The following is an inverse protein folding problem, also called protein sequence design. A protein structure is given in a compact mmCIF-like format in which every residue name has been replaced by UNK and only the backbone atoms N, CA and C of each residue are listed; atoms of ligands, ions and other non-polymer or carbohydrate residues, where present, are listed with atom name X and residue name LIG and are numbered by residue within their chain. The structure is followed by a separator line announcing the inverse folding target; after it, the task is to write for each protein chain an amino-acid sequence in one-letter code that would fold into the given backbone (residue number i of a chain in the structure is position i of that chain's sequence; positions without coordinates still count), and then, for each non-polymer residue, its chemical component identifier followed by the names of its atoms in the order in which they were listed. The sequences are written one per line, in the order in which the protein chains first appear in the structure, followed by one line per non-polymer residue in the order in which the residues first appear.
data_IF_164373946107
#
_entry.id   IF_164373946107
#
_cell.length_a   1.000
_cell.length_b   1.000
_cell.length_c   1.000
_cell.angle_alpha   90.00
_cell.angle_beta   90.00
_cell.angle_gamma   90.00
#
_symmetry.space_group_name_H-M   'P 1'
#
loop_
_entity.id
_entity.type
_entity.pdbx_description
1 polymer ?
#
# COMPACT_ATOMS: atom_id res chain seq x y z
N UNK A 1 -17.71 7.61 8.17
CA UNK A 1 -16.43 6.91 9.75
C UNK A 1 -14.98 6.99 9.11
N UNK A 2 -14.29 7.23 9.63
CA UNK A 2 -12.81 7.43 9.48
C UNK A 2 -12.01 6.52 9.40
N UNK A 3 -11.03 6.31 8.92
CA UNK A 3 -10.36 5.04 9.13
C UNK A 3 -8.97 5.13 10.40
N UNK A 4 -9.04 6.39 10.79
CA UNK A 4 -7.83 6.74 11.70
C UNK A 4 -8.49 7.73 12.55
N UNK A 5 -7.80 7.84 14.22
CA UNK A 5 -7.89 9.12 14.90
C UNK A 5 -6.88 10.06 14.17
N UNK A 6 -8.18 11.46 14.79
CA UNK A 6 -7.39 12.36 14.28
C UNK A 6 -5.82 12.86 15.44
N UNK A 7 -5.79 12.38 16.97
CA UNK A 7 -4.55 12.37 17.53
C UNK A 7 -4.66 11.44 17.91
N UNK A 8 -3.59 11.38 18.08
CA UNK A 8 -2.42 10.24 19.20
C UNK A 8 -2.86 10.46 20.56
N UNK A 9 -4.15 9.48 21.44
CA UNK A 9 -4.46 9.89 22.53
C UNK A 9 -4.90 11.04 23.08
N UNK A 10 -4.80 12.45 22.41
CA UNK A 10 -5.25 13.71 22.54
C UNK A 10 -4.25 14.21 21.98
N UNK A 11 -3.27 13.62 22.28
CA UNK A 11 -1.56 14.68 21.62
C UNK A 11 -2.00 14.42 19.67
N UNK A 12 -1.02 15.68 19.29
CA UNK A 12 -0.68 15.46 17.64
C UNK A 12 0.05 14.59 17.21
N UNK A 13 0.09 14.06 16.02
CA UNK A 13 0.54 12.91 15.35
C UNK A 13 2.13 13.35 15.38
N UNK A 14 3.30 12.67 15.75
CA UNK A 14 4.34 12.92 15.24
C UNK A 14 4.49 11.92 13.65
N UNK A 15 5.78 12.57 12.95
CA UNK A 15 5.82 11.58 11.82
C UNK A 15 5.64 10.26 12.26
N UNK A 16 7.01 10.37 13.09
CA UNK A 16 7.66 8.74 13.66
C UNK A 16 6.28 7.91 14.74
N UNK A 17 5.58 8.29 15.17
CA UNK A 17 4.54 7.99 15.58
C UNK A 17 3.78 7.54 15.12
N UNK A 18 3.54 8.29 13.66
CA UNK A 18 2.30 8.15 13.00
C UNK A 18 2.36 6.74 12.03
N UNK A 19 3.87 6.72 11.47
CA UNK A 19 4.51 5.69 10.96
C UNK A 19 4.42 4.30 11.67
N UNK A 20 5.22 4.49 13.10
CA UNK A 20 4.94 3.15 13.76
C UNK A 20 3.37 2.53 14.00
N UNK A 21 2.36 3.81 13.95
CA UNK A 21 1.01 3.09 14.06
C UNK A 21 0.66 2.71 13.45
N UNK A 22 0.50 3.11 11.96
CA UNK A 22 0.39 2.84 10.67
C UNK A 22 0.94 1.09 10.46
N UNK A 23 1.90 0.92 10.74
CA UNK A 23 3.21 -0.06 10.14
C UNK A 23 2.73 -1.22 11.55
N UNK A 24 2.36 -1.29 12.83
CA UNK A 24 1.26 -1.84 14.11
C UNK A 24 -0.54 -2.28 13.15
N UNK A 25 -0.86 -1.13 13.08
CA UNK A 25 -2.03 -1.34 12.62
C UNK A 25 -2.35 -2.53 11.55
N UNK A 26 -1.27 -2.57 10.67
CA UNK A 26 -1.94 -2.71 9.96
C UNK A 26 -1.14 -4.67 9.92
N UNK A 27 0.00 -4.57 10.32
CA UNK A 27 1.07 -5.90 10.61
C UNK A 27 0.38 -6.80 11.43
N UNK A 28 -0.50 -6.21 12.52
CA UNK A 28 -1.41 -6.91 13.73
C UNK A 28 -3.09 -6.81 14.05
N UNK A 29 -3.75 -5.46 13.19
CA UNK A 29 -4.93 -6.20 13.29
C UNK A 29 -5.46 -6.75 12.35
N UNK A 30 -6.38 -7.90 12.85
CA UNK A 30 -6.92 -8.88 11.45
C UNK A 30 -7.99 -8.25 10.64
N UNK A 31 -7.48 -7.72 9.22
CA UNK A 31 -8.41 -6.85 8.43
C UNK A 31 -7.53 -7.46 6.93
N UNK A 32 -8.86 -6.99 5.99
CA UNK A 32 -8.32 -7.80 4.52
C UNK A 32 -7.10 -8.15 4.20
N UNK A 33 -6.16 -6.83 4.42
CA UNK A 33 -4.79 -6.64 3.94
C UNK A 33 -4.05 -7.92 4.49
N UNK A 34 -4.11 -8.37 5.98
CA UNK A 34 -3.27 -8.93 6.54
C UNK A 34 -3.91 -10.53 6.48
N UNK A 35 -4.64 -10.60 5.99
CA UNK A 35 -5.32 -11.77 5.55
C UNK A 35 -4.86 -12.14 4.16
N UNK A 36 -4.48 -11.43 3.66
CA UNK A 36 -4.11 -11.06 2.02
C UNK A 36 -2.90 -12.23 1.89
N UNK A 37 -2.05 -12.16 2.72
CA UNK A 37 -0.41 -12.31 2.58
C UNK A 37 0.45 -11.43 2.78
N UNK A 38 0.18 -10.33 2.45
CA UNK A 38 0.92 -8.71 2.46
C UNK A 38 1.50 -8.39 3.62
N UNK A 39 2.45 -8.43 3.33
CA UNK A 39 2.96 -7.38 5.16
C UNK A 39 3.66 -6.11 4.23
N UNK A 40 3.66 -4.87 5.26
CA UNK A 40 4.27 -3.71 4.86
C UNK A 40 5.37 -3.84 5.58
N UNK A 41 6.48 -4.09 4.44
CA UNK A 41 8.00 -3.62 5.33
C UNK A 41 8.82 -2.24 4.83
N UNK A 42 8.18 -0.90 4.43
CA UNK A 42 8.86 -0.15 4.54
C UNK A 42 7.31 1.09 4.04
N UNK A 43 7.40 1.85 5.63
CA UNK A 43 6.95 3.65 5.51
C UNK A 43 8.11 4.71 5.92
N UNK A 44 8.11 5.86 4.80
CA UNK A 44 8.43 6.75 5.01
C UNK A 44 8.88 7.80 3.53
N UNK A 45 9.29 8.66 3.80
CA UNK A 45 9.14 9.73 2.65
C UNK A 45 8.46 10.16 1.32
N UNK A 46 6.75 9.97 1.90
CA UNK A 46 6.20 9.61 1.17
C UNK A 46 6.02 8.79 0.11
N UNK A 47 6.46 7.62 0.76
CA UNK A 47 6.50 6.43 -0.37
C UNK A 47 5.90 5.16 0.77
N UNK A 48 5.81 3.89 0.27
CA UNK A 48 5.85 2.70 1.09
C UNK A 48 5.56 1.55 0.50
N UNK A 49 6.31 0.64 0.38
CA UNK A 49 6.65 -0.62 0.54
C UNK A 49 6.07 -1.74 1.02
N UNK A 50 5.55 -2.63 0.36
CA UNK A 50 5.38 -3.75 1.60
C UNK A 50 5.92 -5.17 -0.10
N UNK A 51 5.53 -6.06 0.72
CA UNK A 51 5.74 -7.78 0.13
C UNK A 51 4.27 -8.77 0.51
N UNK A 52 4.41 -9.66 -1.11
CA UNK A 52 3.71 -10.58 -0.62
C UNK A 52 4.92 -12.23 -1.04
N UNK A 53 4.27 -12.48 -0.20
CA UNK A 53 5.27 -14.34 -0.38
C UNK A 53 4.15 -15.15 -0.96
N UNK A 54 4.64 -16.06 -1.67
CA UNK A 54 3.91 -16.68 -2.74
C UNK A 54 3.70 -18.09 -2.13
N UNK A 55 1.78 -18.47 -2.10
CA UNK A 55 1.79 -19.82 -1.35
C UNK A 55 0.28 -20.13 -2.51
N UNK A 56 -0.12 -21.51 -2.45
CA UNK A 56 -1.23 -21.96 -2.93
C UNK A 56 -2.65 -20.96 -3.03
N UNK A 57 -2.02 -19.84 -1.98
CA UNK A 57 -3.83 -19.40 -1.93
C UNK A 57 -3.59 -18.39 -2.63
N UNK A 58 -2.83 -17.51 -3.26
CA UNK A 58 -2.26 -16.79 -4.00
C UNK A 58 -1.77 -16.92 -5.39
N UNK A 59 -1.82 -17.87 -5.78
CA UNK A 59 -1.11 -18.29 -6.92
C UNK A 59 -2.30 -18.76 -8.13
N UNK A 60 -2.54 -18.83 -9.18
CA UNK A 60 -3.41 -18.93 -10.37
C UNK A 60 -3.30 -20.01 -11.12
N UNK A 61 -4.22 -20.87 -11.75
CA UNK A 61 -4.11 -22.04 -12.29
C UNK A 61 -2.64 -22.77 -13.08
N UNK A 62 -1.96 -21.69 -13.40
CA UNK A 62 -0.60 -22.09 -14.42
C UNK A 62 0.12 -21.75 -13.29
N UNK A 63 0.25 -21.84 -11.95
CA UNK A 63 1.11 -21.58 -10.84
C UNK A 63 1.82 -20.61 -10.66
N UNK A 64 1.75 -19.17 -11.15
CA UNK A 64 2.22 -17.81 -11.07
C UNK A 64 1.04 -17.12 -10.33
N UNK A 65 1.51 -16.07 -9.26
CA UNK A 65 0.95 -15.21 -8.50
C UNK A 65 -0.39 -14.84 -9.37
N UNK A 66 -1.70 -14.94 -8.92
CA UNK A 66 -2.74 -14.35 -9.60
C UNK A 66 -3.14 -12.78 -9.52
N UNK A 67 -3.70 -12.50 -11.15
CA UNK A 67 -3.67 -11.18 -10.85
C UNK A 67 -4.80 -10.57 -9.82
N UNK A 68 -5.58 -11.14 -9.66
CA UNK A 68 -5.97 -10.30 -7.82
C UNK A 68 -5.62 -10.24 -7.21
N UNK A 69 -4.51 -10.64 -6.68
CA UNK A 69 -3.79 -10.81 -5.30
C UNK A 69 -2.42 -9.58 -5.52
N UNK A 70 -1.95 -10.04 -7.11
CA UNK A 70 -1.02 -8.34 -7.62
C UNK A 70 -2.03 -7.23 -7.06
N UNK A 71 -2.85 -6.86 -7.76
CA UNK A 71 -4.17 -6.07 -7.69
C UNK A 71 -4.09 -5.52 -6.04
N UNK A 72 -4.18 -6.66 -5.27
CA UNK A 72 -4.55 -6.05 -3.94
C UNK A 72 -3.38 -5.94 -3.22
N UNK A 73 -2.13 -6.46 -3.71
CA UNK A 73 -0.66 -5.42 -3.08
C UNK A 73 -0.62 -4.07 -3.69
N UNK A 74 -0.87 -3.94 -4.80
CA UNK A 74 -1.47 -2.55 -5.20
C UNK A 74 -1.86 -1.77 -4.63
N UNK A 75 -3.38 -2.07 -4.39
CA UNK A 75 -4.19 -1.40 -3.84
C UNK A 75 -3.43 -1.01 -2.27
N UNK A 76 -3.49 -1.76 -1.45
CA UNK A 76 -2.67 -1.62 -0.31
C UNK A 76 -1.51 -1.02 0.03
N UNK A 77 -0.51 -1.09 -0.87
CA UNK A 77 0.90 -0.23 -0.61
C UNK A 77 0.16 0.70 -1.15
N UNK A 78 -0.44 1.20 -2.20
CA UNK A 78 -1.08 2.38 -2.70
C UNK A 78 -1.61 3.38 -1.45
N UNK A 79 -2.63 2.60 -0.95
CA UNK A 79 -3.39 3.60 0.07
C UNK A 79 -2.11 4.08 1.14
N UNK A 80 -1.46 2.46 1.66
CA UNK A 80 -0.21 3.04 2.39
C UNK A 80 0.60 4.39 2.26
N UNK A 81 0.76 4.43 0.92
CA UNK A 81 1.95 5.75 0.47
C UNK A 81 0.82 6.72 1.10
N UNK A 82 -0.19 7.03 0.86
CA UNK A 82 -1.31 7.89 1.15
C UNK A 82 -1.19 8.28 2.78
N UNK A 83 -1.71 6.80 3.32
CA UNK A 83 -1.60 7.53 4.48
C UNK A 83 -0.30 8.01 5.19
N UNK A 84 0.79 7.23 5.00
CA UNK A 84 2.44 7.98 5.33
C UNK A 84 2.47 9.62 5.24
N UNK A 85 1.48 10.02 4.35
CA UNK A 85 1.30 11.88 4.39
C UNK A 85 -0.04 11.93 5.06
N UNK A 86 -0.67 11.23 5.64
CA UNK A 86 -1.79 11.94 6.48
C UNK A 86 -2.74 12.40 5.62
N UNK A 87 -2.85 11.22 4.92
CA UNK A 87 -4.35 11.27 3.38
C UNK A 87 -5.01 10.21 3.92
N UNK A 88 -6.08 10.15 4.62
CA UNK A 88 -6.98 9.41 4.87
C UNK A 88 -7.97 9.08 3.60
N UNK A 89 -7.48 8.39 3.15
CA UNK A 89 -8.22 7.53 1.46
C UNK A 89 -8.96 6.61 1.04
N UNK A 90 -9.46 6.35 -0.03
CA UNK A 90 -10.38 5.10 -0.48
C UNK A 90 -10.18 5.01 -2.05
N UNK A 91 -9.86 4.18 -2.48
CA UNK A 91 -9.85 3.54 -3.70
C UNK A 91 -11.01 3.76 -4.74
N UNK A 92 -10.46 5.10 -5.95
CA UNK A 92 -11.43 5.03 -7.08
C UNK A 92 -11.49 4.57 -8.00
N UNK A 93 -9.81 4.14 -8.43
CA UNK A 93 -9.61 3.27 -9.59
C UNK A 93 -8.37 2.99 -9.72
N UNK A 94 -8.84 1.47 -9.94
CA UNK A 94 -6.80 1.14 -10.30
C UNK A 94 -6.43 0.75 -12.29
N UNK A 95 -5.48 1.42 -12.59
CA UNK A 95 -5.29 0.66 -13.92
C UNK A 95 -3.98 0.01 -13.58
N UNK A 96 -3.80 -1.37 -14.21
CA UNK A 96 -2.93 -2.22 -13.55
C UNK A 96 -1.83 -3.10 -15.05
N UNK A 97 -0.63 -3.03 -15.34
CA UNK A 97 -0.45 -4.07 -16.47
C UNK A 97 0.66 -4.49 -16.04
N UNK A 98 0.49 -5.82 -16.95
CA UNK A 98 1.26 -6.88 -16.37
C UNK A 98 2.08 -7.45 -17.29
N UNK A 99 3.34 -7.21 -16.82
CA UNK A 99 4.19 -6.76 -18.30
C UNK A 99 4.94 -8.99 -18.57
N UNK A 100 4.87 -9.57 -16.70
CA UNK A 100 5.26 -11.13 -17.43
C UNK A 100 4.35 -11.72 -16.08
N UNK A 101 4.57 -13.26 -16.33
CA UNK A 101 4.00 -14.05 -15.30
C UNK A 101 4.93 -13.46 -13.70
N UNK A 102 4.20 -13.28 -12.70
CA UNK A 102 4.57 -13.23 -11.75
C UNK A 102 4.97 -14.41 -10.33
N UNK A 103 6.17 -14.97 -10.53
CA UNK A 103 6.72 -16.19 -10.16
C UNK A 103 7.79 -15.91 -8.99
N UNK A 104 8.41 -16.89 -8.78
CA UNK A 104 9.31 -16.94 -7.64
C UNK A 104 8.41 -16.94 -6.07
N UNK A 105 8.94 -16.69 -5.37
CA UNK A 105 8.32 -16.91 -3.55
C UNK A 105 7.69 -15.47 -3.31
N UNK A 106 8.71 -14.33 -3.65
CA UNK A 106 7.99 -13.32 -3.22
C UNK A 106 8.16 -12.09 -4.21
N UNK A 107 6.72 -11.34 -4.30
CA UNK A 107 6.90 -10.29 -4.54
C UNK A 107 6.78 -8.66 -4.11
N UNK A 108 7.70 -7.66 -4.57
CA UNK A 108 7.87 -6.55 -3.70
C UNK A 108 7.04 -5.33 -4.22
N UNK A 109 6.69 -4.82 -4.13
CA UNK A 109 5.83 -3.59 -4.31
C UNK A 109 6.15 -2.00 -3.87
N UNK A 110 6.34 -1.31 -4.73
CA UNK A 110 6.68 -0.11 -3.97
C UNK A 110 5.77 0.88 -4.66
N UNK A 111 4.98 2.04 -3.70
CA UNK A 111 4.15 3.23 -4.40
C UNK A 111 4.21 4.49 -3.79
N UNK A 112 4.27 5.08 -4.59
CA UNK A 112 4.88 6.59 -4.64
C UNK A 112 3.40 7.61 -5.31
N UNK A 113 3.04 8.09 -4.15
CA UNK A 113 1.87 9.33 -4.61
C UNK A 113 2.37 10.55 -5.66
N UNK A 114 2.27 10.38 -6.99
CA UNK A 114 2.84 11.37 -7.78
C UNK A 114 1.84 12.89 -7.94
N UNK A 115 1.20 12.52 -7.62
CA UNK A 115 0.01 14.49 -7.25
C UNK A 115 -0.78 13.96 -6.16
N UNK A 116 -0.94 14.63 -5.02
CA UNK A 116 -1.67 14.76 -4.01
C UNK A 116 -1.94 16.77 -4.40
N UNK A 117 -3.64 16.49 -4.97
CA UNK A 117 -4.47 17.27 -4.83
C UNK A 117 -5.54 17.35 -3.82
N UNK A 118 -6.29 18.20 -3.90
CA UNK A 118 -7.42 18.16 -2.55
C UNK A 118 -8.53 17.44 -2.50
N UNK A 119 -8.74 16.65 -3.29
CA UNK A 119 -9.75 15.82 -3.39
C UNK A 119 -9.12 14.50 -4.14
N UNK A 120 -8.41 13.95 -4.70
CA UNK A 120 -8.02 13.46 -5.41
C UNK A 120 -6.02 13.12 -5.04
N UNK A 121 -5.81 11.59 -4.97
CA UNK A 121 -4.50 11.42 -5.22
C UNK A 121 -3.95 10.31 -6.06
N UNK A 122 -3.28 10.70 -6.72
CA UNK A 122 -2.43 9.87 -8.26
C UNK A 122 -1.42 9.10 -7.29
N UNK A 123 -0.92 7.82 -7.65
CA UNK A 123 -0.03 6.99 -6.67
C UNK A 123 0.19 5.83 -7.60
N UNK A 124 1.92 6.12 -8.15
CA UNK A 124 2.23 5.27 -9.21
C UNK A 124 2.41 3.57 -8.48
N UNK A 125 2.66 2.96 -8.60
CA UNK A 125 3.21 1.55 -7.68
C UNK A 125 3.86 0.70 -8.75
N UNK A 126 4.67 -0.32 -8.40
CA UNK A 126 5.57 -0.71 -9.55
C UNK A 126 5.80 -2.15 -8.94
N UNK A 127 5.65 -3.39 -8.86
CA UNK A 127 5.73 -4.54 -8.50
C UNK A 127 6.84 -5.29 -9.38
N UNK A 128 7.89 -5.78 -8.49
CA UNK A 128 8.91 -6.68 -9.00
C UNK A 128 9.27 -7.56 -7.94
N UNK A 129 10.03 -8.91 -8.78
CA UNK A 129 10.26 -9.92 -8.18
C UNK A 129 11.72 -9.66 -7.45
N UNK A 130 12.50 -10.95 -6.54
CA UNK A 130 13.36 -10.76 -6.21
C UNK A 130 14.97 -10.79 -7.06
N UNK A 131 15.09 -11.03 -8.64
CA UNK A 131 15.89 -10.13 -9.41
C UNK A 131 15.55 -8.52 -9.68
N UNK A 132 14.97 -8.06 -9.00
CA UNK A 132 14.48 -6.49 -9.28
C UNK A 132 13.87 -6.44 -10.47
N UNK A 133 13.22 -7.35 -11.12
CA UNK A 133 12.53 -7.21 -12.90
C UNK A 133 11.65 -6.70 -12.56
N UNK A 134 10.89 -6.33 -13.12
CA UNK A 134 9.47 -5.62 -13.05
C UNK A 134 8.32 -6.25 -13.36
N UNK A 135 7.48 -6.64 -12.63
CA UNK A 135 6.73 -8.01 -13.14
C UNK A 135 5.18 -6.80 -13.59
N UNK A 136 4.56 -5.68 -13.02
CA UNK A 136 3.48 -5.06 -12.73
C UNK A 136 3.86 -3.51 -12.69
N UNK A 137 3.48 -2.51 -13.42
CA UNK A 137 3.25 -1.82 -12.72
C UNK A 137 1.44 -1.12 -12.73
N UNK A 138 1.12 -0.25 -12.01
CA UNK A 138 -0.13 0.58 -11.74
C UNK A 138 0.11 1.90 -11.68
N UNK A 139 -1.11 2.46 -12.04
CA UNK A 139 -1.96 3.45 -11.54
C UNK A 139 -3.09 4.01 -11.23
N UNK A 140 -2.90 4.31 -9.72
CA UNK A 140 -3.95 4.16 -9.06
C UNK A 140 -4.35 5.57 -8.43
N UNK A 141 -5.45 5.64 -8.67
CA UNK A 141 -6.13 7.15 -8.39
C UNK A 141 -7.12 6.53 -6.98
N UNK A 142 -6.68 7.93 -6.00
CA UNK A 142 -7.87 7.49 -4.35
C UNK A 142 -7.95 8.77 -4.20
N UNK A 143 -9.39 9.10 -3.61
CA UNK A 143 -10.15 9.62 -3.20
C UNK A 143 -9.39 10.41 -2.04
N UNK A 144 -9.26 11.86 -1.43
CA UNK A 144 -8.66 12.18 -0.16
C UNK A 144 -10.61 12.37 0.92
N UNK A 145 -10.73 11.56 1.95
CA UNK A 145 -11.71 12.06 2.39
C UNK A 145 -11.20 12.71 3.51
N UNK A 146 -10.04 12.48 4.73
CA UNK A 146 -10.05 13.57 5.52
C UNK A 146 -7.73 13.93 5.31
N UNK A 147 -7.85 14.64 6.10
CA UNK A 147 -6.19 15.05 6.12
C UNK A 147 -6.22 14.95 7.58
N UNK A 148 -5.33 14.37 8.38
CA UNK A 148 -4.81 14.56 9.31
C UNK A 148 -3.00 15.06 9.68
N UNK A 149 -3.45 15.82 10.63
CA UNK A 149 -2.03 16.69 10.67
C UNK A 149 -0.87 15.88 11.70
N UNK A 150 0.28 15.83 10.91
CA UNK A 150 1.19 15.26 11.19
C UNK A 150 2.30 16.13 11.66
N UNK A 151 2.84 16.27 12.82
CA UNK A 151 3.78 17.44 12.93
C UNK A 151 5.33 16.86 12.18
N UNK A 152 5.90 17.49 11.69
CA UNK A 152 7.19 17.30 10.94
C UNK A 152 8.24 17.01 12.16
N UNK A 153 9.28 16.02 11.88
CA UNK A 153 10.59 15.78 13.04
C UNK A 153 11.15 17.19 13.23
#
# INVERSE_FOLDING_TARGET
MMAFDRTNGGKPWTKESWDRYLHQKFNTEENYPLLSDINLTRLGDGMAEGEILLSNKNRNLHGFCHGGALSTLVDVISAFSCFSRGLDVTTATMNLQFFRPAGGDRLICTATPEKVGKTLCNVRAVIRDESDTVVTVASVLLYVLDRIEITPA
#
